data_IF_521936007422
#
_entry.id   IF_521936007422
#
_cell.length_a   1.000
_cell.length_b   1.000
_cell.length_c   1.000
_cell.angle_alpha   90.00
_cell.angle_beta   90.00
_cell.angle_gamma   90.00
#
_symmetry.space_group_name_H-M   'P 1'
#
loop_
_entity.id
_entity.type
_entity.pdbx_description
1 polymer ?
#
# COMPACT_ATOMS: atom_id res chain seq x y z
N UNK A 1 -9.17 9.63 17.67
CA UNK A 1 -9.17 8.27 16.97
C UNK A 1 -7.12 8.12 16.80
N UNK A 2 -6.56 7.28 17.09
CA UNK A 2 -5.12 7.16 16.79
C UNK A 2 -4.75 8.01 15.37
N UNK A 3 -3.94 8.99 15.43
CA UNK A 3 -3.45 9.90 14.58
C UNK A 3 -2.35 8.96 13.81
N UNK A 4 -2.20 7.89 13.47
CA UNK A 4 -1.02 7.32 13.25
C UNK A 4 -1.66 7.30 12.07
N UNK A 5 -0.61 7.36 10.39
CA UNK A 5 -1.25 6.92 9.20
C UNK A 5 0.29 6.24 9.09
N UNK A 6 -0.93 5.03 8.04
CA UNK A 6 0.17 3.41 7.95
C UNK A 6 0.06 3.74 6.25
N UNK A 7 1.14 3.07 5.54
CA UNK A 7 1.16 2.74 4.37
C UNK A 7 1.50 1.26 4.19
N UNK A 8 0.54 0.66 3.34
CA UNK A 8 0.84 -0.72 2.93
C UNK A 8 2.24 -1.03 1.97
N UNK A 9 3.17 -1.68 2.52
CA UNK A 9 4.02 -2.38 1.45
C UNK A 9 4.30 -3.43 0.86
N UNK A 10 5.29 -3.63 0.07
CA UNK A 10 5.05 -4.89 -0.74
C UNK A 10 6.57 -5.41 -0.42
N UNK A 11 7.13 -6.31 -0.44
CA UNK A 11 8.11 -7.29 -0.55
C UNK A 11 9.52 -6.51 -0.96
N UNK A 12 9.22 -5.35 -1.62
CA UNK A 12 10.49 -4.62 -2.12
C UNK A 12 11.32 -3.78 -1.48
N UNK A 13 12.89 -3.78 -1.06
CA UNK A 13 13.51 -2.69 -0.60
C UNK A 13 13.10 -1.27 -0.80
N UNK A 14 12.26 -0.40 -1.76
CA UNK A 14 12.18 0.68 -1.82
C UNK A 14 13.20 1.50 -2.77
N UNK A 15 14.06 0.47 -3.46
CA UNK A 15 15.67 1.53 -4.08
C UNK A 15 15.12 1.74 -5.75
N UNK A 16 14.11 1.04 -6.06
CA UNK A 16 13.80 1.79 -7.01
C UNK A 16 12.29 2.42 -7.20
N UNK A 17 11.54 3.06 -8.74
CA UNK A 17 10.94 3.70 -9.00
C UNK A 17 10.05 2.94 -10.14
N UNK A 18 9.07 2.80 -10.45
CA UNK A 18 8.11 2.30 -10.98
C UNK A 18 7.20 3.54 -11.90
N UNK A 19 6.94 3.46 -13.20
CA UNK A 19 6.70 4.60 -13.90
C UNK A 19 5.15 4.19 -14.29
N UNK A 20 3.77 4.69 -13.67
CA UNK A 20 3.13 4.00 -13.14
C UNK A 20 1.90 5.74 -14.11
N UNK A 21 0.70 5.28 -14.87
CA UNK A 21 -0.31 6.55 -15.07
C UNK A 21 -1.49 6.29 -13.90
N UNK A 22 -1.46 6.96 -12.87
CA UNK A 22 -2.46 7.16 -12.08
C UNK A 22 -3.38 8.61 -12.44
N UNK A 23 -4.71 8.43 -12.93
CA UNK A 23 -5.52 9.59 -13.10
C UNK A 23 -5.37 10.31 -14.12
N UNK A 24 -4.55 9.43 -15.19
CA UNK A 24 -4.78 9.96 -16.79
C UNK A 24 -3.39 10.64 -16.68
N UNK A 25 -2.40 10.60 -15.78
CA UNK A 25 -1.07 11.28 -15.84
C UNK A 25 0.02 10.58 -15.39
N UNK A 26 1.36 10.39 -16.32
CA UNK A 26 2.30 9.65 -16.09
C UNK A 26 2.81 10.12 -14.73
N UNK A 27 3.34 9.48 -13.70
CA UNK A 27 4.60 9.94 -12.97
C UNK A 27 5.28 8.18 -12.21
N UNK A 28 6.25 8.90 -11.80
CA UNK A 28 7.30 7.49 -10.72
C UNK A 28 6.41 7.60 -9.28
N UNK A 29 7.03 6.32 -9.12
CA UNK A 29 6.14 5.94 -7.67
C UNK A 29 7.53 4.92 -6.93
N UNK A 30 7.70 5.04 -5.87
CA UNK A 30 8.64 3.94 -5.36
C UNK A 30 8.10 2.79 -5.34
N UNK A 31 8.75 1.82 -5.67
CA UNK A 31 8.33 0.20 -6.06
C UNK A 31 7.41 -0.38 -4.79
N UNK A 32 8.22 -0.11 -4.02
CA UNK A 32 7.98 -0.73 -2.72
C UNK A 32 6.29 -0.43 -1.87
N UNK A 33 5.97 1.10 -2.33
CA UNK A 33 4.01 1.12 -2.05
C UNK A 33 3.55 1.05 -3.60
N UNK A 34 3.68 0.19 -4.42
CA UNK A 34 2.97 0.22 -5.50
C UNK A 34 2.68 -1.98 -5.36
N UNK A 35 1.30 -1.47 -4.76
CA UNK A 35 1.07 -2.97 -4.47
C UNK A 35 -0.17 -3.44 -5.76
N UNK A 36 -0.14 -4.87 -5.74
CA UNK A 36 -0.62 -5.60 -7.08
C UNK A 36 -2.55 -5.34 -6.62
N UNK A 37 -3.52 -5.72 -7.53
CA UNK A 37 -4.51 -5.45 -7.21
C UNK A 37 -5.42 -6.25 -6.23
N UNK A 38 -5.11 -7.90 -6.30
CA UNK A 38 -5.58 -8.72 -5.65
C UNK A 38 -5.30 -8.96 -3.84
N UNK A 39 -3.79 -8.36 -3.79
CA UNK A 39 -3.55 -8.30 -2.40
C UNK A 39 -4.17 -6.83 -1.67
N UNK A 40 -4.35 -5.59 -2.30
CA UNK A 40 -5.14 -4.57 -2.23
C UNK A 40 -6.16 -4.64 -1.63
N UNK A 41 -7.37 -5.40 -2.86
CA UNK A 41 -8.54 -6.24 -2.23
C UNK A 41 -8.70 -6.79 -0.92
N UNK A 42 -7.96 -7.55 -1.17
CA UNK A 42 -7.39 -8.36 0.43
C UNK A 42 -7.95 -7.50 1.25
N UNK A 43 -6.61 -6.73 1.57
CA UNK A 43 -6.30 -5.83 2.73
C UNK A 43 -7.47 -4.66 3.09
N UNK A 44 -8.62 -4.52 2.14
CA UNK A 44 -8.98 -3.77 1.68
C UNK A 44 -10.36 -4.04 2.43
N UNK A 45 -11.10 -5.10 2.22
CA UNK A 45 -12.16 -6.15 2.40
C UNK A 45 -11.88 -6.47 4.09
N UNK A 46 -10.85 -7.08 4.41
CA UNK A 46 -10.35 -6.94 6.06
C UNK A 46 -10.55 -6.00 7.02
N UNK A 47 -9.76 -4.72 6.52
CA UNK A 47 -10.44 -3.14 7.04
C UNK A 47 -11.63 -3.00 7.37
N UNK A 48 -12.29 -3.11 6.47
CA UNK A 48 -13.89 -3.39 5.93
C UNK A 48 -14.71 -4.01 7.13
N UNK A 49 -14.13 -5.10 7.37
CA UNK A 49 -14.86 -6.06 8.21
C UNK A 49 -14.70 -6.20 10.07
N UNK A 50 -13.20 -5.31 9.83
CA UNK A 50 -12.60 -5.91 10.88
C UNK A 50 -12.04 -4.44 11.98
N UNK A 51 -12.14 -3.45 11.40
CA UNK A 51 -11.58 -2.34 11.55
C UNK A 51 -10.30 -2.10 11.70
N UNK A 52 -9.26 -3.59 11.56
CA UNK A 52 -7.68 -3.46 11.56
C UNK A 52 -6.68 -3.74 10.89
N UNK A 53 -5.88 -3.22 10.92
CA UNK A 53 -4.89 -3.33 9.67
C UNK A 53 -4.34 -5.08 9.21
N UNK A 54 -4.16 -5.19 8.20
CA UNK A 54 -4.16 -7.21 8.03
C UNK A 54 -2.79 -7.71 8.54
N UNK A 55 -2.62 -7.86 9.56
CA UNK A 55 -1.32 -8.42 10.26
C UNK A 55 -0.04 -9.46 9.10
N UNK A 56 -0.31 -10.01 7.87
CA UNK A 56 0.11 -10.82 7.27
C UNK A 56 0.74 -9.99 6.52
N UNK A 57 0.51 -8.79 6.12
CA UNK A 57 0.96 -7.17 5.55
C UNK A 57 2.09 -6.51 5.73
N UNK A 58 3.26 -6.31 5.65
CA UNK A 58 3.63 -5.11 5.72
C UNK A 58 3.31 -3.73 5.89
N UNK A 59 3.81 -2.92 7.17
CA UNK A 59 3.11 -1.29 7.24
C UNK A 59 4.19 -0.70 7.82
N UNK A 60 4.11 0.34 7.13
CA UNK A 60 5.13 1.54 7.47
C UNK A 60 4.29 2.60 8.31
N UNK A 61 4.95 2.63 9.36
CA UNK A 61 3.90 4.05 10.03
C UNK A 61 4.85 5.09 9.87
N UNK A 62 4.38 6.23 9.25
CA UNK A 62 4.70 7.63 9.18
C UNK A 62 5.04 8.25 10.36
#
# INVERSE_FOLDING_TARGET
MDDNIYTLMNDKQGNSEISLVIGGQLGNYCDNICIELMPMFEVLKYFYETGKLHEAHQWKQE
#
